data_IF_890713785887
#
_entry.id   IF_890713785887
#
_cell.length_a   1.000
_cell.length_b   1.000
_cell.length_c   1.000
_cell.angle_alpha   90.00
_cell.angle_beta   90.00
_cell.angle_gamma   90.00
#
_symmetry.space_group_name_H-M   'P 1'
#
loop_
_entity.id
_entity.type
_entity.pdbx_description
1 polymer ?
#
# COMPACT_ATOMS: atom_id res chain seq x y z
N UNK A 1 10.02 17.91 6.34
CA UNK A 1 8.64 17.47 6.69
C UNK A 1 8.03 17.87 6.20
N UNK A 2 8.70 18.11 5.37
CA UNK A 2 8.58 18.15 5.71
C UNK A 2 7.40 18.76 4.98
N UNK A 3 7.21 19.40 4.00
CA UNK A 3 6.29 20.38 3.63
C UNK A 3 5.29 20.16 4.26
N UNK A 4 5.07 19.14 4.97
CA UNK A 4 4.35 18.73 5.83
C UNK A 4 4.42 19.31 6.82
N UNK A 5 3.65 20.31 7.32
CA UNK A 5 4.26 21.02 8.52
C UNK A 5 4.00 20.10 9.64
N UNK A 6 3.03 19.40 9.22
CA UNK A 6 2.77 18.74 10.75
C UNK A 6 3.79 17.25 10.64
N UNK A 7 3.99 16.89 9.85
CA UNK A 7 4.91 15.94 9.54
C UNK A 7 4.22 14.30 9.29
N UNK A 8 3.09 14.73 8.89
CA UNK A 8 2.02 13.16 8.91
C UNK A 8 2.53 12.32 7.21
N UNK A 9 2.72 11.15 7.64
CA UNK A 9 2.94 10.18 6.41
C UNK A 9 1.60 10.03 5.39
N UNK A 10 1.76 10.08 4.18
CA UNK A 10 1.16 9.95 3.15
C UNK A 10 1.23 8.81 2.48
N UNK A 11 -0.45 8.12 2.94
CA UNK A 11 -0.31 6.78 2.74
C UNK A 11 -1.75 6.49 1.47
N UNK A 12 -1.28 5.98 0.63
CA UNK A 12 -1.81 5.28 -0.47
C UNK A 12 -2.45 3.93 -0.03
N UNK A 13 -3.90 3.66 -0.13
CA UNK A 13 -4.55 2.22 -0.10
C UNK A 13 -4.85 1.47 -1.22
N UNK A 14 -4.57 0.43 -1.68
CA UNK A 14 -4.45 -0.46 -3.06
C UNK A 14 -4.63 -1.94 -2.53
N UNK A 15 -5.98 -1.95 -3.10
CA UNK A 15 -7.00 -3.03 -2.83
C UNK A 15 -8.19 -3.15 -3.45
N UNK A 16 -8.78 -4.16 -3.65
CA UNK A 16 -9.82 -4.20 -4.65
C UNK A 16 -11.29 -4.88 -3.82
N UNK A 17 -11.11 -4.80 -2.49
CA UNK A 17 -12.10 -4.75 -1.62
C UNK A 17 -12.71 -3.40 -1.46
N UNK A 18 -13.21 -3.13 -1.89
CA UNK A 18 -13.90 -1.46 -1.31
C UNK A 18 -14.10 -1.32 0.30
N UNK A 19 -14.98 -2.50 0.76
CA UNK A 19 -15.36 -2.64 2.39
C UNK A 19 -14.04 -2.62 3.23
N UNK A 20 -12.98 -2.99 2.29
CA UNK A 20 -11.91 -3.51 3.20
C UNK A 20 -10.68 -1.76 3.51
N UNK A 21 -10.86 -1.57 1.79
CA UNK A 21 -10.12 -0.02 1.79
C UNK A 21 -10.93 0.98 2.75
N UNK A 22 -12.56 1.23 3.09
CA UNK A 22 -12.83 2.01 3.56
C UNK A 22 -12.44 1.56 5.11
N UNK A 23 -12.36 0.25 5.54
CA UNK A 23 -11.89 -0.21 6.84
C UNK A 23 -10.56 0.53 7.49
N UNK A 24 -9.33 0.19 6.83
CA UNK A 24 -8.29 0.32 7.02
C UNK A 24 -8.41 2.45 6.63
N UNK A 25 -8.67 2.85 5.89
CA UNK A 25 -8.86 4.30 5.79
C UNK A 25 -9.27 4.87 7.13
N UNK A 26 -10.46 4.32 7.42
CA UNK A 26 -11.04 4.73 8.69
C UNK A 26 -9.97 4.60 10.22
N UNK A 27 -9.59 3.48 10.17
CA UNK A 27 -8.45 3.03 10.90
C UNK A 27 -6.92 3.81 11.35
N UNK A 28 -6.71 3.87 9.86
CA UNK A 28 -5.68 5.00 9.90
C UNK A 28 -5.47 6.18 9.70
N UNK A 29 -6.61 6.19 9.58
CA UNK A 29 -6.95 8.20 9.56
C UNK A 29 -6.12 9.32 10.44
N UNK A 30 -6.35 9.06 11.94
CA UNK A 30 -5.85 9.58 12.64
C UNK A 30 -4.48 9.56 12.82
N UNK A 31 -3.93 8.63 12.38
CA UNK A 31 -2.68 8.33 12.41
C UNK A 31 -1.68 9.42 11.39
N UNK A 32 -1.85 8.78 10.16
CA UNK A 32 -1.82 9.23 8.70
C UNK A 32 -2.78 10.05 7.74
N UNK A 33 -2.07 10.91 6.83
CA UNK A 33 -2.79 11.66 5.52
C UNK A 33 -3.17 10.09 4.82
N UNK A 34 -4.27 10.18 4.50
CA UNK A 34 -4.09 8.58 2.95
C UNK A 34 -4.72 9.59 2.24
N UNK A 35 -3.94 9.82 0.94
CA UNK A 35 -3.90 10.51 0.14
C UNK A 35 -4.79 9.61 -1.11
N UNK A 36 -5.05 8.65 -1.22
CA UNK A 36 -5.95 7.87 -2.14
C UNK A 36 -6.19 6.72 -1.89
N UNK A 37 -6.96 6.21 -2.84
CA UNK A 37 -7.41 4.73 -3.02
C UNK A 37 -7.13 3.99 -4.55
N UNK A 38 -6.88 2.50 -4.51
CA UNK A 38 -6.79 2.38 -6.03
C UNK A 38 -7.35 0.89 -5.18
N UNK A 39 -7.54 0.21 -6.69
CA UNK A 39 -8.46 -0.82 -6.78
C UNK A 39 -8.46 -2.03 -7.74
N UNK A 40 -7.13 -1.72 -8.48
CA UNK A 40 -6.73 -2.55 -9.59
C UNK A 40 -5.13 -1.95 -10.18
N UNK A 41 -3.93 -2.64 -10.15
CA UNK A 41 -2.83 -2.38 -11.22
C UNK A 41 -2.92 -0.92 -11.53
N UNK A 42 -3.80 -0.97 -12.65
CA UNK A 42 -3.65 0.43 -13.08
C UNK A 42 -3.63 1.54 -12.77
N UNK A 43 -5.05 1.55 -12.35
CA UNK A 43 -5.48 2.40 -10.86
C UNK A 43 -4.44 3.10 -9.99
N UNK A 44 -3.90 1.84 -9.67
CA UNK A 44 -2.64 1.90 -8.48
C UNK A 44 -1.68 3.35 -8.98
N UNK A 45 -1.35 2.60 -10.23
CA UNK A 45 0.14 2.83 -10.96
C UNK A 45 0.17 4.37 -10.91
N UNK A 46 -1.22 4.37 -11.36
CA UNK A 46 -1.87 6.20 -11.76
C UNK A 46 -1.59 6.71 -11.00
N UNK A 47 -2.08 6.68 -10.12
CA UNK A 47 -2.65 7.32 -8.67
C UNK A 47 -0.93 7.42 -7.73
N UNK A 48 -0.36 6.66 -7.75
CA UNK A 48 0.39 6.70 -7.22
C UNK A 48 2.30 7.98 -7.84
N UNK A 49 1.23 7.46 -9.81
CA UNK A 49 2.27 8.58 -10.35
C UNK A 49 1.89 9.94 -10.10
N UNK A 50 0.55 10.05 -9.71
CA UNK A 50 -0.27 11.62 -9.43
C UNK A 50 0.14 12.32 -7.97
N UNK A 51 0.36 11.23 -7.27
CA UNK A 51 0.21 11.58 -5.59
C UNK A 51 1.63 11.54 -5.17
N UNK A 52 2.30 10.78 -5.62
CA UNK A 52 3.65 10.35 -4.77
C UNK A 52 3.37 10.09 -3.32
N UNK A 53 2.99 9.35 -3.02
CA UNK A 53 3.05 8.73 -1.80
C UNK A 53 4.08 8.47 -1.18
N UNK A 54 4.22 8.65 0.40
CA UNK A 54 5.51 8.17 0.94
C UNK A 54 5.40 6.40 1.09
N UNK A 55 4.01 6.24 1.34
CA UNK A 55 4.22 4.39 1.66
C UNK A 55 2.61 4.59 0.86
N UNK A 56 2.81 2.63 0.22
CA UNK A 56 1.62 2.46 -0.30
C UNK A 56 1.71 0.85 0.18
N UNK A 57 0.32 0.88 1.03
CA UNK A 57 -0.35 -0.56 1.44
C UNK A 57 -1.15 -1.36 0.02
N UNK A 58 -0.20 -2.33 -0.30
CA UNK A 58 -0.51 -3.13 -1.43
C UNK A 58 -0.89 -4.31 -1.29
N UNK A 59 -1.94 -4.67 -2.36
CA UNK A 59 -2.72 -6.16 -1.64
C UNK A 59 -2.04 -6.78 -2.94
N UNK A 60 -1.30 -7.90 -1.99
CA UNK A 60 -1.09 -9.08 -3.22
C UNK A 60 -1.40 -9.71 -4.30
N UNK A 61 -2.69 -10.15 -4.49
CA UNK A 61 -3.58 -10.44 -5.47
C UNK A 61 -4.28 -9.01 -6.20
N UNK A 62 -3.83 -8.20 -5.97
CA UNK A 62 -4.53 -7.41 -7.02
C UNK A 62 -5.25 -7.07 -8.77
N UNK A 63 -6.04 -7.00 -8.92
CA UNK A 63 -6.39 -7.62 -10.20
C UNK A 63 -5.45 -6.65 -10.96
N UNK A 64 -5.41 -7.60 -12.64
CA UNK A 64 -4.16 -6.56 -14.02
C UNK A 64 -2.45 -7.42 -13.44
N UNK A 65 -2.39 -8.11 -12.40
CA UNK A 65 -1.06 -8.84 -12.23
C UNK A 65 -0.80 -8.78 -11.13
N UNK A 66 -1.40 -8.24 -9.95
CA UNK A 66 -0.94 -8.94 -8.80
C UNK A 66 0.01 -7.29 -8.17
N UNK A 67 0.07 -7.72 -7.00
CA UNK A 67 0.62 -6.73 -6.32
C UNK A 67 2.02 -6.23 -6.95
N UNK A 68 2.67 -7.29 -7.53
CA UNK A 68 4.32 -7.30 -8.13
C UNK A 68 4.01 -6.18 -9.78
N UNK A 69 3.30 -6.61 -10.02
CA UNK A 69 3.14 -5.90 -11.15
C UNK A 69 3.10 -4.06 -10.88
N UNK A 70 2.50 -3.68 -10.15
CA UNK A 70 2.74 -2.41 -9.31
C UNK A 70 4.56 -1.74 -9.31
N UNK A 71 4.93 -3.02 -8.54
CA UNK A 71 6.19 -3.01 -8.00
C UNK A 71 6.90 -2.62 -8.98
N UNK A 72 7.10 -3.67 -10.20
CA UNK A 72 7.72 -3.90 -11.56
C UNK A 72 7.69 -2.44 -11.83
N UNK A 73 6.39 -1.73 -12.28
CA UNK A 73 6.20 -0.45 -13.18
C UNK A 73 6.84 0.61 -12.36
N UNK A 74 7.34 0.62 -10.70
CA UNK A 74 7.31 1.90 -10.09
C UNK A 74 8.13 2.12 -9.62
N UNK A 75 8.87 0.58 -9.20
CA UNK A 75 10.23 1.14 -8.20
C UNK A 75 10.95 1.53 -8.39
N UNK A 76 11.71 1.49 -10.00
CA UNK A 76 12.54 2.73 -10.05
C UNK A 76 12.75 3.74 -10.94
N UNK A 77 11.19 4.22 -10.89
CA UNK A 77 10.92 5.59 -10.94
C UNK A 77 10.47 6.35 -9.72
N UNK A 78 10.13 5.85 -8.71
CA UNK A 78 9.73 6.15 -7.68
C UNK A 78 10.19 5.24 -5.96
N UNK A 79 11.60 5.51 -6.43
CA UNK A 79 12.36 5.10 -5.04
C UNK A 79 12.39 5.53 -4.00
N UNK A 80 11.46 6.45 -3.93
CA UNK A 80 11.14 7.48 -2.15
C UNK A 80 9.69 6.73 -1.88
N UNK A 81 9.30 5.82 -2.33
CA UNK A 81 7.79 5.79 -2.04
C UNK A 81 8.32 4.24 -1.61
N UNK A 82 7.42 3.78 -0.35
CA UNK A 82 7.97 2.36 0.34
C UNK A 82 6.99 1.54 0.61
N UNK A 83 6.67 0.37 -0.09
CA UNK A 83 5.62 -0.32 -0.61
C UNK A 83 5.61 -1.77 0.91
N UNK A 84 4.27 -1.30 1.36
CA UNK A 84 4.22 -2.60 2.27
C UNK A 84 2.72 -3.49 1.68
N UNK A 85 2.92 -4.67 1.55
CA UNK A 85 2.20 -5.94 1.32
C UNK A 85 1.40 -6.19 2.01
N UNK A 86 -0.25 -6.02 1.71
CA UNK A 86 -1.16 -6.73 2.39
C UNK A 86 -1.64 -7.93 1.89
N UNK A 87 -2.05 -8.76 2.54
CA UNK A 87 -2.69 -10.41 2.37
C UNK A 87 -3.58 -11.02 3.18
N UNK A 88 -4.22 -11.63 2.59
CA UNK A 88 -5.60 -12.21 3.91
C UNK A 88 -4.92 -13.35 4.05
N UNK A 89 -3.61 -13.92 3.73
CA UNK A 89 -3.00 -15.11 4.86
C UNK A 89 -1.63 -14.62 4.58
N UNK A 90 -0.70 -15.42 5.21
CA UNK A 90 0.22 -15.68 5.37
C UNK A 90 1.10 -16.29 4.40
N UNK A 91 0.57 -16.49 2.84
CA UNK A 91 0.61 -18.03 1.79
C UNK A 91 1.77 -17.54 1.60
N UNK A 92 2.96 -17.76 2.12
CA UNK A 92 4.61 -17.63 2.29
C UNK A 92 4.72 -17.38 0.23
N UNK A 93 4.09 -18.28 -1.01
CA UNK A 93 4.77 -17.84 -2.20
C UNK A 93 4.04 -16.36 -2.45
N UNK A 94 3.18 -16.09 -2.27
CA UNK A 94 2.47 -14.75 -2.53
C UNK A 94 3.30 -13.62 -1.88
N UNK A 95 3.92 -13.92 -0.39
CA UNK A 95 4.68 -12.82 0.20
C UNK A 95 5.90 -12.56 -0.30
N UNK A 96 6.85 -13.60 0.08
CA UNK A 96 8.31 -13.91 -0.78
C UNK A 96 7.56 -13.09 -2.20
N UNK A 97 7.08 -13.28 -2.84
CA UNK A 97 7.10 -12.91 -4.53
C UNK A 97 7.08 -11.40 -4.68
N UNK A 98 6.04 -10.54 -3.36
CA UNK A 98 6.03 -9.78 -3.40
C UNK A 98 7.65 -8.84 -2.97
N UNK A 99 7.74 -9.81 -1.98
CA UNK A 99 9.00 -8.87 -1.23
C UNK A 99 10.58 -8.96 -1.86
N UNK A 100 10.49 -9.92 -2.56
CA UNK A 100 11.31 -9.81 -3.84
C UNK A 100 11.18 -8.25 -4.68
N UNK A 101 9.84 -8.46 -4.96
CA UNK A 101 9.39 -7.58 -6.01
C UNK A 101 10.28 -6.15 -5.62
N UNK A 102 10.07 -5.99 -4.10
CA UNK A 102 10.77 -4.94 -3.66
C UNK A 102 10.45 -4.34 -2.60
N UNK A 103 9.24 -4.97 -1.88
CA UNK A 103 8.36 -4.78 -0.68
C UNK A 103 9.18 -5.09 0.58
N UNK A 104 8.76 -3.92 1.19
CA UNK A 104 9.94 -3.50 2.39
C UNK A 104 9.22 -4.45 3.76
N UNK A 105 7.80 -5.10 3.66
CA UNK A 105 7.51 -6.08 4.58
C UNK A 105 5.93 -6.27 4.05
N UNK A 106 5.32 -6.93 5.09
CA UNK A 106 3.88 -7.34 4.69
C UNK A 106 3.15 -7.37 5.57
N UNK A 107 1.63 -6.86 5.87
CA UNK A 107 0.75 -7.26 7.00
C UNK A 107 -0.23 -8.02 6.79
N UNK A 108 -0.87 -9.08 7.61
CA UNK A 108 -1.85 -9.97 7.37
C UNK A 108 -3.09 -9.11 7.56
N UNK A 109 -4.09 -9.11 6.54
CA UNK A 109 -5.27 -8.18 6.58
C UNK A 109 -6.28 -8.34 8.11
N UNK A 110 -5.79 -9.43 8.94
CA UNK A 110 -6.86 -9.47 9.81
C UNK A 110 -5.86 -8.55 11.02
N UNK A 111 -4.94 -7.81 10.90
CA UNK A 111 -4.62 -7.16 12.43
C UNK A 111 -5.41 -6.19 12.29
N UNK A 112 -5.37 -5.28 13.74
CA UNK A 112 -5.89 -4.17 13.83
C UNK A 112 -5.43 -2.89 13.76
N UNK A 113 -6.27 -1.94 13.28
CA UNK A 113 -5.85 -0.48 12.55
C UNK A 113 -4.54 -0.40 13.50
N UNK A 114 -4.57 -0.09 14.90
CA UNK A 114 -3.34 0.16 15.76
C UNK A 114 -2.12 -0.41 15.34
N UNK A 115 -2.28 -1.96 14.95
CA UNK A 115 -1.54 -2.87 14.80
C UNK A 115 -0.38 -2.11 13.23
N UNK A 116 -1.64 -2.01 12.34
CA UNK A 116 -1.25 -1.75 10.74
C UNK A 116 0.09 -0.29 11.00
N UNK A 117 -0.65 0.60 11.64
CA UNK A 117 0.18 1.89 12.07
C UNK A 117 1.40 1.54 12.16
N UNK A 118 1.48 0.84 13.20
CA UNK A 118 2.95 0.63 14.11
C UNK A 118 3.80 -0.05 12.63
N UNK A 119 3.20 -1.12 12.02
CA UNK A 119 4.37 -1.80 11.17
C UNK A 119 4.71 -0.93 9.63
#
# INVERSE_FOLDING_TARGET
VTGQPQGRIRVLVVDDHSLFRSGVRTEIEPAVEVVGEAGDVAAAISTIRAREPDVVLLDVHLPGGGGRAVLDALLATHPGTRFLALSVSDAADDVIGVIRGGARGYVVKAISGPELCEA
#
